data_IF_348721387420
#
_entry.id   IF_348721387420
#
_cell.length_a   1.000
_cell.length_b   1.000
_cell.length_c   1.000
_cell.angle_alpha   90.00
_cell.angle_beta   90.00
_cell.angle_gamma   90.00
#
_symmetry.space_group_name_H-M   'P 1'
#
loop_
_entity.id
_entity.type
_entity.pdbx_description
1 polymer ?
#
# COMPACT_ATOMS: atom_id res chain seq x y z
N UNK A 1 -50.16 -93.51 21.69
CA UNK A 1 -48.55 -93.68 22.26
C UNK A 1 -47.42 -92.75 21.73
N UNK A 2 -46.71 -92.20 22.74
CA UNK A 2 -46.31 -90.96 22.76
C UNK A 2 -45.26 -91.01 21.30
N UNK A 3 -44.92 -89.69 20.52
CA UNK A 3 -44.19 -89.01 20.33
C UNK A 3 -44.02 -87.51 19.69
N UNK A 4 -43.16 -87.14 20.16
CA UNK A 4 -43.11 -85.27 20.15
C UNK A 4 -42.65 -85.10 19.00
N UNK A 5 -42.42 -84.01 17.89
CA UNK A 5 -41.62 -83.10 16.81
C UNK A 5 -41.29 -82.23 17.27
N UNK A 6 -39.96 -82.13 17.21
CA UNK A 6 -38.88 -80.63 17.60
C UNK A 6 -39.49 -79.93 16.19
N UNK A 7 -38.58 -78.52 16.73
CA UNK A 7 -39.03 -77.06 15.78
C UNK A 7 -38.02 -77.45 15.26
N UNK A 8 -38.30 -76.42 13.86
CA UNK A 8 -37.24 -76.33 13.40
C UNK A 8 -36.97 -74.95 13.78
N UNK A 9 -35.89 -73.96 14.08
CA UNK A 9 -35.66 -72.73 14.27
C UNK A 9 -35.02 -71.59 12.85
N UNK A 10 -36.41 -70.45 12.36
CA UNK A 10 -35.76 -69.57 12.31
C UNK A 10 -34.98 -68.94 12.32
N UNK A 11 -34.13 -69.07 11.09
CA UNK A 11 -32.97 -67.85 11.01
C UNK A 11 -33.51 -66.89 10.48
N UNK A 12 -33.34 -65.83 11.16
CA UNK A 12 -33.85 -64.27 10.21
C UNK A 12 -32.17 -63.71 9.79
N UNK A 13 -32.58 -63.92 8.46
CA UNK A 13 -31.33 -63.39 7.71
C UNK A 13 -31.42 -61.64 8.04
N UNK A 14 -30.71 -60.82 8.59
CA UNK A 14 -30.55 -59.70 8.69
C UNK A 14 -29.85 -58.89 7.77
N UNK A 15 -30.49 -58.25 6.65
CA UNK A 15 -29.92 -57.37 5.97
C UNK A 15 -29.31 -56.44 6.34
N UNK A 16 -28.07 -56.09 6.13
CA UNK A 16 -27.13 -54.87 6.34
C UNK A 16 -26.94 -54.10 5.11
N UNK A 17 -27.73 -53.14 5.41
CA UNK A 17 -27.63 -51.52 4.71
C UNK A 17 -26.47 -51.40 5.08
N UNK A 18 -25.88 -51.41 3.76
CA UNK A 18 -24.48 -50.74 3.32
C UNK A 18 -24.41 -49.54 2.96
N UNK A 19 -24.67 -48.17 4.31
CA UNK A 19 -24.91 -46.79 4.28
C UNK A 19 -23.53 -46.28 3.65
N UNK A 20 -23.36 -46.04 1.89
CA UNK A 20 -22.64 -45.73 1.48
C UNK A 20 -22.16 -43.78 1.75
N UNK A 21 -21.74 -44.01 2.59
CA UNK A 21 -21.61 -42.07 3.03
C UNK A 21 -20.46 -41.75 2.11
N UNK A 22 -20.98 -41.30 0.59
CA UNK A 22 -20.21 -40.36 0.11
C UNK A 22 -19.71 -39.00 0.62
N UNK A 23 -18.63 -39.20 1.17
CA UNK A 23 -18.22 -37.50 1.92
C UNK A 23 -17.66 -37.15 0.48
N UNK A 24 -18.20 -35.92 -0.34
CA UNK A 24 -18.44 -34.55 -0.62
C UNK A 24 -16.88 -34.03 -0.15
N UNK A 25 -15.57 -34.28 -0.50
CA UNK A 25 -14.68 -33.69 -0.21
C UNK A 25 -14.44 -32.06 -0.82
N UNK A 26 -15.24 -31.59 -0.42
CA UNK A 26 -15.61 -30.05 -1.03
C UNK A 26 -14.13 -29.51 -0.72
N UNK A 27 -13.28 -29.80 -1.84
CA UNK A 27 -12.06 -29.25 -1.83
C UNK A 27 -12.23 -27.80 -2.36
N UNK A 28 -12.05 -27.47 -1.05
CA UNK A 28 -12.07 -25.52 -0.91
C UNK A 28 -10.56 -25.34 -1.87
N UNK A 29 -10.83 -24.71 -2.99
CA UNK A 29 -9.25 -24.56 -3.63
C UNK A 29 -8.73 -23.23 -2.54
N UNK A 30 -8.06 -23.36 -1.85
CA UNK A 30 -7.72 -22.43 -1.27
C UNK A 30 -7.38 -21.60 -2.08
N UNK A 31 -7.59 -20.05 -2.20
CA UNK A 31 -6.79 -19.70 -3.78
C UNK A 31 -5.66 -19.13 -3.18
N UNK A 32 -4.27 -20.16 -3.09
CA UNK A 32 -2.91 -20.15 -2.74
C UNK A 32 -2.92 -18.44 -3.11
N UNK A 33 -2.45 -17.76 -1.87
CA UNK A 33 -1.95 -16.17 -2.79
C UNK A 33 -0.42 -16.36 -3.13
N UNK A 34 -0.64 -16.18 -4.41
CA UNK A 34 0.62 -15.91 -5.39
C UNK A 34 1.45 -15.34 -4.70
N UNK A 35 2.82 -15.76 -4.32
CA UNK A 35 3.52 -15.59 -3.68
C UNK A 35 4.69 -14.17 -4.57
N UNK A 36 4.95 -13.04 -3.64
CA UNK A 36 5.58 -11.86 -4.40
C UNK A 36 6.68 -11.83 -5.15
N UNK A 37 6.53 -11.60 -6.42
CA UNK A 37 7.64 -11.81 -7.36
C UNK A 37 9.00 -11.25 -6.83
N UNK A 38 9.91 -11.76 -7.07
CA UNK A 38 11.39 -11.29 -6.65
C UNK A 38 11.95 -10.33 -7.65
N UNK A 39 12.03 -9.39 -7.53
CA UNK A 39 12.91 -8.22 -8.69
C UNK A 39 14.91 -8.32 -8.08
N UNK A 40 15.28 -8.75 -8.76
CA UNK A 40 16.54 -9.42 -9.13
C UNK A 40 17.55 -7.99 -8.70
N UNK A 41 18.10 -7.96 -8.14
CA UNK A 41 18.97 -6.70 -7.33
C UNK A 41 19.62 -5.89 -8.60
N UNK A 42 20.17 -4.51 -8.58
CA UNK A 42 20.57 -4.06 -9.60
C UNK A 42 21.70 -4.42 -9.39
N UNK A 43 22.64 -4.34 -10.53
CA UNK A 43 24.44 -4.56 -10.66
C UNK A 43 25.08 -3.57 -9.16
N UNK A 44 25.91 -3.55 -8.55
CA UNK A 44 26.93 -2.52 -8.08
C UNK A 44 26.31 -2.09 -6.90
N UNK A 45 24.64 -2.47 -6.27
CA UNK A 45 23.72 -1.52 -5.81
C UNK A 45 23.68 -1.79 -3.51
N UNK A 46 23.98 -0.94 -3.03
CA UNK A 46 23.20 -0.83 -1.76
C UNK A 46 21.72 -0.75 -1.61
N UNK A 47 20.83 -1.87 -1.56
CA UNK A 47 19.72 -1.68 -1.34
C UNK A 47 18.82 -2.11 0.21
N UNK A 48 18.08 -1.36 0.39
CA UNK A 48 17.37 -1.03 1.73
C UNK A 48 15.67 -1.05 1.64
N UNK A 49 14.89 -1.72 2.48
CA UNK A 49 13.08 -1.44 2.60
C UNK A 49 12.80 -0.47 2.56
N UNK A 50 12.02 0.17 1.59
CA UNK A 50 11.21 1.29 2.57
C UNK A 50 10.22 0.89 2.65
N UNK A 51 9.71 -0.35 2.28
CA UNK A 51 8.70 -0.91 3.61
C UNK A 51 8.23 -2.09 2.85
N UNK A 52 8.00 -2.99 3.83
CA UNK A 52 7.66 -4.27 3.33
C UNK A 52 6.06 -4.80 3.08
N UNK A 53 5.71 -3.73 3.78
CA UNK A 53 4.03 -3.79 3.76
C UNK A 53 3.17 -2.88 3.58
N UNK A 54 2.83 -2.14 2.45
CA UNK A 54 2.38 -0.69 2.40
C UNK A 54 1.36 -0.98 1.38
N UNK A 55 0.37 0.45 1.53
CA UNK A 55 -1.12 0.24 0.55
C UNK A 55 -0.53 1.76 -0.17
N UNK A 56 -0.64 1.69 -2.00
CA UNK A 56 -0.50 2.55 -2.74
C UNK A 56 -1.90 3.11 -3.30
N UNK A 57 -2.86 3.93 -2.69
CA UNK A 57 -4.40 4.15 -3.56
C UNK A 57 -4.84 2.60 -2.99
N UNK A 58 -4.77 2.26 -2.02
CA UNK A 58 -5.54 0.62 -1.66
C UNK A 58 -5.04 0.04 -2.21
N UNK A 59 -3.68 0.29 -3.15
CA UNK A 59 -3.23 -1.58 -4.11
C UNK A 59 -2.03 -1.60 -3.04
N UNK A 60 -2.00 -3.01 -2.49
CA UNK A 60 -0.83 -3.89 -1.62
C UNK A 60 0.78 -3.55 -2.74
N UNK A 61 1.61 -2.78 -2.36
CA UNK A 61 3.02 -2.77 -2.58
C UNK A 61 3.71 -2.99 -1.60
N UNK A 62 4.89 -3.32 -2.07
CA UNK A 62 6.35 -3.27 -1.45
C UNK A 62 7.48 -2.60 -2.33
N UNK A 63 8.21 -1.79 -1.28
CA UNK A 63 9.24 -0.75 -1.67
C UNK A 63 10.35 -0.94 -1.14
N UNK A 64 11.83 -0.96 -2.16
CA UNK A 64 13.07 -0.75 -1.72
C UNK A 64 13.79 0.21 -2.27
N UNK A 65 14.23 0.75 -1.68
CA UNK A 65 15.34 1.99 -2.40
C UNK A 65 17.14 1.00 -2.88
N UNK A 66 17.44 1.60 -3.89
CA UNK A 66 19.20 1.57 -3.72
C UNK A 66 19.79 2.61 -4.38
N UNK A 67 20.84 2.54 -4.02
CA UNK A 67 21.69 3.12 -4.27
C UNK A 67 23.26 2.21 -5.15
N UNK A 68 23.52 2.77 -5.98
CA UNK A 68 24.70 1.82 -7.06
C UNK A 68 25.53 2.37 -7.80
N UNK A 69 26.89 1.96 -7.63
CA UNK A 69 27.92 3.05 -8.35
C UNK A 69 27.90 2.41 -10.03
N UNK A 70 27.09 1.74 -10.47
CA UNK A 70 26.02 1.79 -11.65
C UNK A 70 25.66 2.83 -12.50
N UNK A 71 25.94 3.04 -13.27
CA UNK A 71 25.66 4.54 -14.01
C UNK A 71 23.80 4.04 -14.50
N UNK A 72 22.99 4.52 -14.73
CA UNK A 72 21.45 5.10 -14.87
C UNK A 72 21.11 3.90 -16.19
N UNK A 73 22.24 4.29 -17.18
CA UNK A 73 21.85 3.57 -18.38
C UNK A 73 22.33 2.07 -17.94
N UNK A 74 23.03 1.41 -16.96
CA UNK A 74 23.54 0.00 -16.88
C UNK A 74 22.13 -0.53 -16.34
N UNK A 75 21.85 0.45 -15.47
CA UNK A 75 20.58 -0.18 -14.62
C UNK A 75 19.34 -0.57 -15.82
N UNK A 76 19.71 0.28 -16.38
CA UNK A 76 17.91 0.20 -17.49
C UNK A 76 18.41 -0.96 -18.42
N UNK A 77 19.54 -1.04 -18.84
CA UNK A 77 20.18 -2.26 -19.41
C UNK A 77 20.10 -3.68 -19.04
N UNK A 78 20.09 -3.17 -17.30
CA UNK A 78 20.10 -5.03 -17.16
C UNK A 78 18.52 -5.44 -16.38
N UNK A 79 17.85 -4.37 -16.56
CA UNK A 79 15.83 -4.70 -16.31
C UNK A 79 15.76 -5.34 -17.44
N UNK A 80 15.89 -4.21 -18.30
CA UNK A 80 15.57 -4.77 -19.64
C UNK A 80 15.97 -6.07 -20.19
N UNK A 81 17.07 -6.74 -20.15
CA UNK A 81 17.29 -7.71 -20.42
C UNK A 81 17.45 -8.70 -19.81
N UNK A 82 17.16 -8.48 -18.37
CA UNK A 82 16.40 -9.58 -17.48
C UNK A 82 14.79 -9.94 -17.40
N UNK A 83 14.51 -8.87 -17.90
CA UNK A 83 12.60 -9.02 -18.20
C UNK A 83 12.66 -9.48 -19.77
N UNK A 84 13.47 -9.51 -20.93
CA UNK A 84 13.31 -9.78 -22.30
C UNK A 84 13.28 -11.15 -22.31
N UNK A 85 13.85 -12.05 -21.13
CA UNK A 85 13.74 -13.37 -21.20
C UNK A 85 12.52 -14.29 -20.26
N UNK A 86 11.97 -14.97 -20.62
CA UNK A 86 10.61 -15.59 -20.03
C UNK A 86 9.37 -15.14 -19.17
N UNK A 87 9.35 -13.37 -20.30
CA UNK A 87 8.17 -12.88 -19.45
C UNK A 87 7.28 -12.65 -20.73
N UNK A 88 5.64 -12.82 -20.21
CA UNK A 88 4.64 -12.91 -20.99
C UNK A 88 4.79 -11.25 -22.33
N UNK A 89 5.38 -10.19 -21.81
CA UNK A 89 5.51 -9.51 -22.05
C UNK A 89 6.82 -8.23 -22.25
N UNK A 90 7.41 -7.78 -23.13
CA UNK A 90 8.44 -7.00 -22.94
C UNK A 90 8.39 -6.13 -21.76
N UNK A 91 9.60 -5.88 -20.98
CA UNK A 91 9.46 -4.09 -20.05
C UNK A 91 8.98 -3.25 -21.23
N UNK A 92 8.49 -1.99 -20.56
CA UNK A 92 7.83 -1.01 -20.61
C UNK A 92 9.26 -0.16 -20.21
N UNK A 93 9.40 0.73 -20.90
CA UNK A 93 10.52 1.91 -20.33
C UNK A 93 9.59 2.87 -20.62
N UNK A 94 9.47 4.20 -19.58
CA UNK A 94 8.99 5.44 -19.51
C UNK A 94 9.70 6.75 -18.94
N UNK A 95 9.66 7.78 -19.57
CA UNK A 95 10.41 8.96 -18.69
C UNK A 95 9.30 9.48 -17.36
N UNK A 96 9.66 9.49 -16.74
CA UNK A 96 9.00 9.90 -15.45
C UNK A 96 9.92 11.26 -14.95
N UNK A 97 9.47 12.83 -15.30
CA UNK A 97 10.90 13.45 -15.18
C UNK A 97 12.05 13.49 -15.43
N UNK A 98 13.03 13.66 -14.43
CA UNK A 98 14.41 13.42 -14.90
C UNK A 98 14.80 11.73 -14.42
N UNK A 99 13.46 10.84 -13.87
CA UNK A 99 13.70 9.50 -13.83
C UNK A 99 13.67 9.12 -14.49
N UNK A 100 14.16 7.58 -15.19
CA UNK A 100 13.10 6.81 -16.06
C UNK A 100 12.59 5.78 -15.31
N UNK A 101 11.54 5.00 -15.66
CA UNK A 101 11.30 4.01 -15.15
C UNK A 101 10.81 3.03 -16.26
N UNK A 102 11.67 1.42 -15.61
CA UNK A 102 11.61 0.10 -16.44
C UNK A 102 10.31 -0.49 -15.66
N UNK A 103 9.20 -0.96 -16.54
CA UNK A 103 8.16 -1.83 -16.36
C UNK A 103 8.12 -2.87 -16.44
N UNK A 104 7.56 -4.03 -15.70
CA UNK A 104 7.44 -5.37 -16.08
C UNK A 104 5.98 -5.94 -15.21
N UNK A 105 5.11 -6.63 -15.83
CA UNK A 105 4.20 -7.16 -15.42
C UNK A 105 4.34 -8.66 -15.24
N UNK A 106 3.88 -9.51 -14.06
CA UNK A 106 3.71 -10.48 -13.55
C UNK A 106 2.71 -11.46 -12.84
N UNK A 107 1.82 -12.19 -13.60
CA UNK A 107 0.52 -12.18 -12.94
C UNK A 107 -0.38 -11.19 -12.71
N UNK A 108 -0.78 -11.06 -11.08
CA UNK A 108 -1.11 -10.12 -10.70
C UNK A 108 -0.48 -8.78 -10.44
N UNK A 109 1.06 -8.84 -10.61
CA UNK A 109 1.69 -8.26 -10.41
C UNK A 109 2.35 -6.57 -11.64
N UNK A 110 2.06 -5.85 -10.79
CA UNK A 110 2.84 -4.82 -11.80
C UNK A 110 4.60 -4.44 -10.56
N UNK A 111 5.96 -4.99 -11.38
CA UNK A 111 6.80 -4.92 -11.07
C UNK A 111 7.75 -3.51 -11.67
N UNK A 112 8.54 -2.44 -11.07
CA UNK A 112 8.89 -1.13 -11.36
C UNK A 112 10.52 -1.24 -11.05
N UNK A 113 10.76 -0.48 -11.67
CA UNK A 113 12.65 0.22 -10.85
C UNK A 113 12.47 1.62 -11.96
N UNK A 114 12.04 2.55 -10.84
CA UNK A 114 12.31 3.78 -11.39
C UNK A 114 14.21 4.19 -10.84
N UNK A 115 14.69 4.88 -12.29
CA UNK A 115 16.20 5.11 -11.61
C UNK A 115 16.40 6.83 -11.79
N UNK A 116 17.50 7.07 -11.00
CA UNK A 116 17.52 8.63 -11.72
C UNK A 116 19.31 8.67 -11.39
N UNK A 117 19.88 10.21 -12.02
CA UNK A 117 21.19 10.02 -11.96
C UNK A 117 21.73 10.28 -10.09
N UNK A 118 22.57 9.63 -9.67
CA UNK A 118 23.57 10.19 -8.58
C UNK A 118 24.38 10.75 -8.91
N UNK A 119 25.48 11.61 -8.04
CA UNK A 119 26.28 12.25 -7.95
C UNK A 119 27.79 11.19 -8.82
N UNK A 120 28.69 11.54 -9.63
CA UNK A 120 30.27 11.00 -9.71
C UNK A 120 29.85 9.52 -10.71
N UNK A 121 28.31 10.09 -11.52
CA UNK A 121 28.07 8.69 -12.31
C UNK A 121 27.30 7.95 -11.92
N UNK A 122 26.87 7.56 -10.91
CA UNK A 122 26.44 7.12 -10.10
C UNK A 122 24.56 6.54 -10.17
N UNK A 123 23.92 5.86 -9.64
CA UNK A 123 22.88 5.70 -10.14
C UNK A 123 21.98 5.10 -8.41
N UNK A 124 20.69 5.89 -8.59
CA UNK A 124 19.78 5.89 -7.56
C UNK A 124 18.33 5.53 -7.89
N UNK A 125 17.47 4.67 -6.86
CA UNK A 125 16.27 4.60 -7.37
C UNK A 125 15.50 4.02 -6.43
N UNK A 126 14.13 3.49 -6.99
CA UNK A 126 13.37 2.50 -6.37
C UNK A 126 12.75 1.09 -7.08
N UNK A 127 12.55 0.34 -6.23
CA UNK A 127 12.46 -1.04 -6.83
C UNK A 127 10.83 -1.03 -5.98
N UNK A 128 9.72 -1.46 -6.97
CA UNK A 128 8.73 -1.37 -6.42
C UNK A 128 7.76 -2.93 -7.19
N UNK A 129 7.35 -3.70 -6.39
CA UNK A 129 5.84 -4.65 -6.64
C UNK A 129 4.83 -3.76 -6.04
N UNK A 130 3.68 -3.98 -6.63
CA UNK A 130 2.56 -3.55 -6.35
C UNK A 130 1.18 -4.74 -7.51
N UNK A 131 0.43 -5.14 -6.46
CA UNK A 131 -0.02 -6.32 -6.64
C UNK A 131 -1.83 -5.24 -7.85
N UNK A 132 -1.52 -4.99 -8.82
CA UNK A 132 -2.59 -4.53 -9.10
C UNK A 132 -3.89 -4.85 -9.92
N UNK A 133 -3.58 -6.40 -10.16
CA UNK A 133 -4.72 -6.81 -10.28
C UNK A 133 -5.32 -7.64 -9.27
N UNK A 134 -6.60 -7.75 -9.16
CA UNK A 134 -7.79 -8.50 -7.96
C UNK A 134 -7.68 -7.19 -6.87
N UNK A 135 -6.69 -6.02 -7.13
CA UNK A 135 -7.01 -5.30 -5.98
C UNK A 135 -8.00 -3.61 -6.49
N UNK A 136 -8.61 -3.89 -5.36
CA UNK A 136 -9.34 -1.96 -5.48
C UNK A 136 -9.00 -1.25 -5.04
N UNK A 137 -8.72 -0.28 -6.10
CA UNK A 137 -8.37 1.24 -5.93
C UNK A 137 -8.99 2.07 -4.54
N UNK A 138 -8.62 2.59 -3.63
CA UNK A 138 -8.79 3.50 -2.64
C UNK A 138 -8.30 4.73 -2.42
N UNK A 139 -9.16 5.85 -2.68
CA UNK A 139 -8.16 6.64 -2.21
C UNK A 139 -9.50 7.40 -1.03
N UNK A 140 -9.92 7.31 -0.13
CA UNK A 140 -10.93 7.43 1.36
C UNK A 140 -9.52 8.54 1.71
N UNK A 141 -10.07 9.41 1.78
CA UNK A 141 -9.31 10.46 3.41
C UNK A 141 -9.12 10.12 4.35
N UNK A 142 -9.93 9.34 4.88
CA UNK A 142 -10.01 8.51 6.11
C UNK A 142 -11.20 9.65 7.13
N UNK A 143 -10.38 9.73 8.16
CA UNK A 143 -11.33 10.62 9.19
C UNK A 143 -10.90 12.33 8.62
N UNK A 144 -10.20 12.49 7.64
CA UNK A 144 -9.63 14.21 6.89
C UNK A 144 -11.15 14.65 6.26
N UNK A 145 -11.82 15.73 6.68
CA UNK A 145 -13.09 16.28 6.07
C UNK A 145 -12.27 16.79 4.80
N UNK A 146 -13.33 16.49 3.79
CA UNK A 146 -12.91 17.27 2.69
C UNK A 146 -13.05 18.40 2.19
N UNK A 147 -12.60 20.00 2.08
CA UNK A 147 -12.85 21.06 1.24
C UNK A 147 -14.02 21.03 0.50
N UNK A 148 -15.00 21.72 -0.33
CA UNK A 148 -15.50 22.02 -1.28
C UNK A 148 -14.38 22.16 -2.51
N UNK A 149 -14.37 21.49 -3.80
CA UNK A 149 -13.86 21.18 -4.71
C UNK A 149 -13.02 20.58 -4.49
N UNK A 150 -12.15 19.86 -3.22
CA UNK A 150 -10.82 19.31 -3.04
C UNK A 150 -11.19 17.91 -3.19
N UNK A 151 -9.72 17.69 -3.84
CA UNK A 151 -9.75 16.33 -3.88
C UNK A 151 -8.73 15.41 -3.67
N UNK A 152 -8.80 13.68 -3.27
CA UNK A 152 -7.91 13.33 -3.03
C UNK A 152 -6.64 12.57 -4.48
N UNK A 153 -5.55 13.28 -3.70
CA UNK A 153 -4.36 12.73 -5.18
C UNK A 153 -4.11 11.67 -4.96
N UNK A 154 -3.45 11.13 -3.69
CA UNK A 154 -3.11 9.94 -3.43
C UNK A 154 -3.56 9.56 -1.82
N UNK A 155 -3.39 8.46 -1.52
CA UNK A 155 -3.27 7.59 -0.09
C UNK A 155 -2.13 6.71 0.02
N UNK A 156 -1.52 6.72 1.19
CA UNK A 156 -0.19 5.84 1.37
C UNK A 156 -0.39 5.24 2.88
N UNK A 157 -0.46 3.73 2.97
CA UNK A 157 -0.76 3.36 4.03
C UNK A 157 0.74 2.38 4.38
N UNK A 158 0.98 2.66 5.35
CA UNK A 158 2.09 1.51 6.14
C UNK A 158 1.60 1.35 7.22
N UNK A 159 2.20 -0.71 7.74
CA UNK A 159 1.76 -1.22 8.76
C UNK A 159 2.91 -1.70 8.95
N UNK A 160 3.67 -0.74 9.67
CA UNK A 160 5.53 -1.14 10.26
C UNK A 160 4.93 -2.04 12.01
N UNK A 161 5.76 -2.76 12.72
CA UNK A 161 5.57 -3.51 13.91
C UNK A 161 5.55 -2.45 14.74
N UNK A 162 4.05 -2.17 15.41
CA UNK A 162 3.71 -0.84 16.44
C UNK A 162 3.53 0.09 16.16
N UNK A 163 3.36 0.10 14.79
CA UNK A 163 3.21 1.92 13.88
C UNK A 163 2.28 1.67 13.18
N UNK A 164 1.03 2.07 13.00
CA UNK A 164 0.52 2.15 11.88
C UNK A 164 0.69 4.19 11.10
N UNK A 165 1.31 4.06 10.11
CA UNK A 165 0.95 5.50 9.69
C UNK A 165 0.17 5.60 8.09
N UNK A 166 -0.67 6.92 7.78
CA UNK A 166 -1.65 7.10 6.63
C UNK A 166 -1.58 8.41 6.13
N UNK A 167 -0.63 8.44 4.93
CA UNK A 167 -0.42 9.69 4.69
C UNK A 167 -1.48 10.51 3.30
N UNK A 168 -2.03 11.38 3.18
CA UNK A 168 -3.03 11.43 2.69
C UNK A 168 -2.41 12.95 2.06
N UNK A 169 -2.70 13.28 0.86
CA UNK A 169 -2.15 14.35 -0.26
C UNK A 169 -3.67 14.88 -0.77
N UNK A 170 -4.12 15.65 -0.92
CA UNK A 170 -5.19 16.75 -1.18
C UNK A 170 -4.70 17.63 -2.05
N UNK A 171 -5.34 17.98 -2.77
CA UNK A 171 -5.69 19.36 -3.70
C UNK A 171 -6.47 19.79 -3.51
N UNK A 172 -6.20 21.21 -3.42
CA UNK A 172 -7.62 22.22 -2.85
C UNK A 172 -7.26 23.63 -4.07
N UNK A 173 -8.41 23.79 -4.07
CA UNK A 173 -8.86 25.07 -4.82
C UNK A 173 -8.40 26.45 -4.07
N UNK A 174 -8.61 26.19 -2.86
CA UNK A 174 -8.51 27.37 -2.05
C UNK A 174 -6.98 27.73 -1.59
N UNK A 175 -6.70 28.48 -0.98
CA UNK A 175 -5.22 29.52 -0.97
C UNK A 175 -5.06 29.15 1.00
N UNK A 176 -3.84 28.52 1.49
CA UNK A 176 -2.82 27.83 2.15
C UNK A 176 -4.10 28.11 3.23
N UNK A 177 -4.36 29.88 3.89
CA UNK A 177 -4.48 30.39 4.62
C UNK A 177 -6.20 29.39 4.89
N UNK A 178 -7.15 29.65 4.22
CA UNK A 178 -8.09 29.23 4.14
C UNK A 178 -8.30 27.38 4.31
N UNK A 179 -7.66 27.17 3.68
CA UNK A 179 -7.47 25.26 4.33
C UNK A 179 -7.25 25.08 5.53
N UNK A 180 -6.08 26.05 6.01
CA UNK A 180 -5.51 25.90 7.55
C UNK A 180 -6.54 26.25 8.70
N UNK A 181 -7.24 27.29 8.20
CA UNK A 181 -7.92 27.72 9.09
C UNK A 181 -9.63 26.31 9.23
N UNK A 182 -9.61 26.03 7.94
CA UNK A 182 -11.04 24.51 7.91
C UNK A 182 -10.06 23.36 8.24
N UNK A 183 -8.88 23.09 8.19
CA UNK A 183 -8.28 21.79 9.14
C UNK A 183 -8.35 22.44 10.33
N UNK A 184 -7.66 23.20 11.33
CA UNK A 184 -7.70 23.74 12.21
C UNK A 184 -9.18 23.48 13.18
N UNK A 185 -10.52 24.52 12.87
CA UNK A 185 -11.63 24.42 13.17
C UNK A 185 -11.96 22.91 12.90
N UNK A 186 -12.30 21.99 11.80
CA UNK A 186 -12.44 20.82 11.73
C UNK A 186 -12.16 19.45 12.51
N UNK A 187 -10.66 19.77 12.78
CA UNK A 187 -10.20 18.35 13.93
C UNK A 187 -10.17 19.17 15.15
N UNK A 188 -10.41 20.02 15.32
CA UNK A 188 -10.42 20.53 16.62
C UNK A 188 -12.10 20.10 17.33
N UNK A 189 -13.01 20.37 16.73
CA UNK A 189 -14.22 20.07 16.14
C UNK A 189 -14.85 18.20 16.74
N UNK A 190 -13.44 17.40 15.69
CA UNK A 190 -13.43 16.36 15.90
C UNK A 190 -12.83 15.76 17.09
N UNK A 191 -12.50 16.69 18.28
CA UNK A 191 -11.65 16.02 19.38
C UNK A 191 -10.39 16.03 19.12
N UNK A 192 -9.74 16.81 18.16
CA UNK A 192 -7.85 16.87 17.94
C UNK A 192 -8.07 17.91 18.93
N UNK A 193 -6.68 17.46 19.47
CA UNK A 193 -5.80 19.23 20.51
C UNK A 193 -4.77 19.27 19.47
N UNK A 194 -5.43 20.99 18.82
CA UNK A 194 -3.37 21.22 18.48
C UNK A 194 -2.40 21.42 19.33
N UNK A 195 -1.52 20.65 19.24
CA UNK A 195 -0.23 21.00 19.85
C UNK A 195 0.80 21.67 19.54
N UNK A 196 0.90 21.94 17.80
CA UNK A 196 2.01 23.24 17.28
C UNK A 196 1.02 23.65 16.10
N UNK A 197 1.87 24.87 16.00
CA UNK A 197 0.89 25.39 14.57
C UNK A 197 1.75 26.64 14.11
N UNK A 198 2.25 26.63 12.51
CA UNK A 198 3.19 27.93 12.05
C UNK A 198 2.69 28.36 10.70
N UNK A 199 1.89 29.52 10.50
CA UNK A 199 2.37 29.90 9.68
C UNK A 199 3.12 30.57 8.72
N UNK A 200 3.59 29.70 7.35
CA UNK A 200 4.57 30.28 6.69
C UNK A 200 4.07 31.75 5.87
N UNK A 201 4.14 32.88 5.80
CA UNK A 201 4.04 34.15 4.85
C UNK A 201 4.11 33.85 3.47
N UNK A 202 3.84 34.34 2.83
CA UNK A 202 4.34 34.83 1.06
C UNK A 202 5.63 35.46 1.22
N UNK A 203 6.27 35.13 0.88
CA UNK A 203 7.63 36.57 0.49
C UNK A 203 8.10 36.21 -0.75
N UNK A 204 8.70 37.29 -1.36
CA UNK A 204 9.00 37.38 -2.68
C UNK A 204 10.22 36.11 -3.30
N UNK A 205 9.40 34.96 -4.00
CA UNK A 205 9.89 34.33 -4.50
C UNK A 205 9.71 33.24 -3.59
N UNK A 206 9.25 33.43 -3.18
CA UNK A 206 8.77 32.35 -1.85
C UNK A 206 7.42 31.82 -2.21
N UNK A 207 6.66 30.91 -1.92
CA UNK A 207 5.44 30.75 -1.51
C UNK A 207 4.79 30.51 0.05
N UNK A 208 3.28 30.86 -0.12
CA UNK A 208 2.53 30.62 1.41
C UNK A 208 2.44 29.18 1.88
N UNK A 209 2.55 28.89 3.34
CA UNK A 209 1.98 27.53 3.77
C UNK A 209 1.35 27.80 5.09
N UNK A 210 1.77 26.50 5.60
CA UNK A 210 1.45 26.27 6.92
C UNK A 210 1.76 25.06 7.30
N UNK A 211 2.02 24.52 8.73
CA UNK A 211 2.47 23.30 9.20
C UNK A 211 1.57 23.50 10.85
N UNK A 212 1.05 22.17 11.08
CA UNK A 212 0.03 22.09 12.20
C UNK A 212 0.48 20.87 12.54
N UNK A 213 0.35 20.60 14.00
CA UNK A 213 0.39 19.19 14.58
C UNK A 213 -1.02 19.24 15.16
N UNK A 214 -1.86 18.14 15.46
CA UNK A 214 -2.59 18.04 16.55
C UNK A 214 -2.27 16.41 16.71
N UNK A 215 -2.71 16.25 18.20
CA UNK A 215 -3.16 14.55 19.33
C UNK A 215 -4.03 14.48 19.46
N UNK A 216 -4.98 13.35 19.51
CA UNK A 216 -6.11 12.81 19.90
C UNK A 216 -5.00 10.80 20.24
N UNK A 217 -5.59 10.72 21.57
CA UNK A 217 -5.00 9.37 22.17
C UNK A 217 -4.41 9.04 21.46
N UNK A 218 -3.12 8.78 21.53
CA UNK A 218 -2.32 8.20 20.89
C UNK A 218 -2.05 8.22 19.73
N UNK A 219 -2.64 9.10 19.22
CA UNK A 219 -2.00 9.40 17.56
C UNK A 219 -1.86 10.81 17.42
N UNK A 220 -1.06 11.14 16.38
CA UNK A 220 -0.65 12.41 15.89
C UNK A 220 -0.94 12.59 14.76
N UNK A 221 -1.56 14.06 13.98
CA UNK A 221 -1.79 13.95 12.79
C UNK A 221 -0.91 15.32 12.61
N UNK A 222 -0.06 15.02 11.45
CA UNK A 222 1.08 16.49 10.78
C UNK A 222 0.45 16.67 9.71
N UNK A 223 -0.05 18.08 9.56
CA UNK A 223 -0.51 18.95 8.10
C UNK A 223 0.63 19.49 7.54
N UNK A 224 0.70 19.69 6.71
CA UNK A 224 1.67 20.10 5.56
C UNK A 224 0.64 21.26 4.95
N UNK A 225 0.78 22.40 4.62
CA UNK A 225 -0.14 22.76 3.63
C UNK A 225 0.75 23.74 2.72
N UNK A 226 0.63 23.46 1.41
CA UNK A 226 1.56 24.92 0.44
C UNK A 226 0.83 25.43 -0.77
N UNK A 227 1.61 26.61 -1.10
CA UNK A 227 0.62 26.71 -2.08
C UNK A 227 1.14 26.28 -3.32
N UNK A 228 -0.29 26.23 -4.57
CA UNK A 228 0.88 25.54 -5.94
C UNK A 228 1.57 26.11 -6.28
N UNK A 229 2.12 26.09 -7.35
CA UNK A 229 3.13 26.51 -8.06
C UNK A 229 2.41 27.53 -9.30
N UNK A 230 1.59 27.33 -9.89
CA UNK A 230 0.29 28.28 -10.35
C UNK A 230 -0.35 29.67 -9.55
N UNK A 231 -0.27 29.07 -7.87
CA UNK A 231 -0.72 30.03 -7.23
C UNK A 231 -2.20 29.89 -7.27
N UNK A 232 -2.86 28.95 -7.85
CA UNK A 232 -4.61 29.13 -7.86
C UNK A 232 -4.95 28.17 -6.81
N UNK A 233 -4.25 27.37 -5.78
CA UNK A 233 -4.69 26.37 -5.27
C UNK A 233 -3.77 26.04 -3.80
N UNK A 234 -3.99 25.19 -3.39
CA UNK A 234 -3.26 24.45 -2.66
C UNK A 234 -2.79 23.45 -2.47
N UNK A 235 -1.62 22.52 -1.95
CA UNK A 235 -1.46 20.82 -1.70
C UNK A 235 -1.49 20.66 0.21
N UNK A 236 -2.38 20.29 0.61
CA UNK A 236 -2.20 19.20 1.69
C UNK A 236 -1.49 18.27 1.30
N UNK A 237 -0.76 17.78 2.11
CA UNK A 237 -0.01 16.93 3.04
C UNK A 237 -0.05 16.04 4.58
N UNK A 238 -1.27 15.28 4.64
CA UNK A 238 -1.54 15.29 5.99
C UNK A 238 -0.86 13.60 6.31
N UNK A 239 -0.01 13.71 7.50
CA UNK A 239 0.63 12.48 7.80
C UNK A 239 -0.22 12.09 9.25
N UNK A 240 -0.85 10.72 9.28
CA UNK A 240 -1.42 10.42 10.34
C UNK A 240 -0.54 9.09 10.82
N UNK A 241 -0.12 9.31 12.39
CA UNK A 241 0.54 8.23 12.90
C UNK A 241 -0.37 7.69 13.91
N UNK A 242 -0.53 6.35 14.18
CA UNK A 242 -0.99 5.83 14.94
C UNK A 242 -0.03 5.33 16.20
N UNK A 243 0.60 5.10 17.00
CA UNK A 243 0.95 4.27 17.90
C UNK A 243 0.17 3.15 18.15
N UNK A 244 0.50 1.76 17.97
CA UNK A 244 -0.12 0.61 18.64
C UNK A 244 0.18 0.32 20.46
N UNK A 245 -0.81 1.55 20.88
CA UNK A 245 -0.76 0.93 22.33
C UNK A 245 -1.16 -0.86 22.57
N UNK A 246 -0.26 -1.55 22.47
CA UNK A 246 -0.47 -3.22 22.65
C UNK A 246 -1.31 -2.98 24.01
N UNK A 247 -2.16 -4.00 24.59
CA UNK A 247 -2.76 -4.23 25.64
C UNK A 247 -1.48 -3.90 26.98
N UNK A 248 -2.10 -3.04 27.68
CA UNK A 248 -1.25 -2.45 29.31
C UNK A 248 -0.98 -3.67 29.84
N UNK A 249 0.17 -3.99 30.10
CA UNK A 249 0.49 -5.42 30.88
C UNK A 249 -0.07 -5.09 32.61
N UNK A 250 -1.16 -5.94 32.64
CA UNK A 250 -2.20 -5.87 33.73
C UNK A 250 -0.59 -6.70 34.94
#
# INVERSE_FOLDING_TARGET
>A
MNTKPSHPSTTRAGLLALALVVVFAVAGRAWAVEPWPEVPLPPKADVQWVAQSMRVNGVPTRVMQFQSRAGRGEIIEYYTAYWSGGYEHKASIHALGEATVVGQMHGPYLMTVKVEDAAGGASQGLISVAQVLGSKADRSPGELPLMNGAHVVSVVESDDPGKYSREVVIANPQPPSSVTQFYRASLVNAGWLQIQGNDIPRTPGGSAGAFVVFARGGSEMQLSIVETRNRRGSTLVANLVTKDTGPSPN
#
